data_IF_686903707599
#
_entry.id   IF_686903707599
#
_cell.length_a   1.000
_cell.length_b   1.000
_cell.length_c   1.000
_cell.angle_alpha   90.00
_cell.angle_beta   90.00
_cell.angle_gamma   90.00
#
_symmetry.space_group_name_H-M   'P 1'
#
loop_
_entity.id
_entity.type
_entity.pdbx_description
1 polymer ?
#
# COMPACT_ATOMS: atom_id res chain seq x y z
N UNK A 1 -13.01 -19.24 -9.12
CA UNK A 1 -13.19 -17.74 -8.60
C UNK A 1 -14.01 -17.63 -9.10
N UNK A 2 -15.71 -16.90 -8.44
CA UNK A 2 -16.53 -16.78 -8.87
C UNK A 2 -16.50 -15.38 -9.24
N UNK A 3 -16.64 -14.93 -10.53
CA UNK A 3 -16.53 -13.83 -11.30
C UNK A 3 -18.11 -12.61 -10.95
N UNK A 4 -17.90 -11.50 -10.60
CA UNK A 4 -19.34 -11.05 -10.41
C UNK A 4 -18.82 -9.37 -11.36
N UNK A 5 -19.78 -8.90 -11.40
CA UNK A 5 -19.79 -7.88 -12.18
C UNK A 5 -20.06 -6.40 -11.13
N UNK A 6 -19.47 -5.12 -11.07
CA UNK A 6 -19.18 -4.50 -10.48
C UNK A 6 -20.69 -3.62 -11.08
N UNK A 7 -21.83 -3.39 -9.66
CA UNK A 7 -22.94 -2.84 -10.48
C UNK A 7 -23.45 -1.24 -11.04
N UNK A 8 -22.21 -0.77 -11.05
CA UNK A 8 -22.18 0.77 -11.81
C UNK A 8 -21.01 1.17 -12.65
N UNK A 9 -19.87 -0.35 -13.12
CA UNK A 9 -19.13 0.32 -13.73
C UNK A 9 -19.25 -1.46 -14.61
N UNK A 10 -19.76 -1.91 -14.84
CA UNK A 10 -20.18 -3.06 -15.97
C UNK A 10 -18.30 -3.86 -15.70
N UNK A 11 -17.74 -3.60 -14.85
CA UNK A 11 -16.60 -4.33 -15.12
C UNK A 11 -16.22 -5.83 -14.33
N UNK A 12 -16.09 -6.38 -14.84
CA UNK A 12 -15.75 -8.00 -13.72
C UNK A 12 -15.30 -7.62 -12.66
N UNK A 13 -15.64 -8.43 -11.57
CA UNK A 13 -14.68 -8.22 -10.00
C UNK A 13 -14.60 -9.71 -9.81
N UNK A 14 -13.52 -9.77 -9.11
CA UNK A 14 -13.27 -11.16 -8.78
C UNK A 14 -12.40 -10.73 -7.36
N UNK A 15 -13.42 -11.63 -6.27
CA UNK A 15 -12.92 -11.31 -4.32
C UNK A 15 -11.47 -12.57 -4.63
N UNK A 16 -10.23 -12.19 -3.83
CA UNK A 16 -8.97 -13.15 -4.01
C UNK A 16 -8.98 -12.89 -2.72
N UNK A 17 -9.05 -14.29 -1.65
CA UNK A 17 -8.78 -14.43 -0.28
C UNK A 17 -7.06 -14.54 0.07
N UNK A 18 -7.06 -13.28 0.72
CA UNK A 18 -5.77 -13.25 0.98
C UNK A 18 -5.07 -12.83 2.98
N UNK A 19 -6.59 -13.23 3.01
CA UNK A 19 -5.80 -12.89 4.60
C UNK A 19 -4.74 -13.63 5.44
N UNK A 20 -4.66 -14.67 4.86
CA UNK A 20 -3.71 -15.90 5.79
C UNK A 20 -2.23 -15.13 5.22
N UNK A 21 -2.07 -14.93 3.81
CA UNK A 21 -0.68 -14.36 3.50
C UNK A 21 -0.25 -13.08 3.76
N UNK A 22 -1.41 -11.89 4.20
CA UNK A 22 -1.21 -11.16 4.99
C UNK A 22 -0.98 -11.00 6.44
N UNK A 23 -1.91 -12.01 6.74
CA UNK A 23 -1.04 -12.38 8.22
C UNK A 23 0.24 -13.04 8.48
N UNK A 24 0.31 -13.78 7.73
CA UNK A 24 2.17 -14.62 7.83
C UNK A 24 2.62 -13.37 7.55
N UNK A 25 3.03 -12.44 6.38
CA UNK A 25 3.74 -11.70 6.09
C UNK A 25 3.67 -10.73 6.36
N UNK A 26 3.17 -10.16 7.00
CA UNK A 26 2.55 -8.53 6.88
C UNK A 26 2.16 -8.25 8.96
N UNK A 27 1.62 -8.80 9.50
CA UNK A 27 1.50 -8.81 10.55
C UNK A 27 2.40 -9.53 11.44
N UNK A 28 2.75 -10.66 11.00
CA UNK A 28 3.77 -11.94 11.85
C UNK A 28 5.03 -10.59 11.76
N UNK A 29 5.42 -10.18 10.75
CA UNK A 29 6.74 -9.53 10.05
C UNK A 29 6.84 -7.76 11.46
N UNK A 30 5.39 -7.51 11.52
CA UNK A 30 4.90 -6.17 12.53
C UNK A 30 5.40 -6.24 13.53
N UNK A 31 5.09 -7.56 14.04
CA UNK A 31 4.98 -8.02 15.22
C UNK A 31 6.45 -8.45 15.92
N UNK A 32 7.29 -9.41 14.92
CA UNK A 32 8.57 -9.58 15.55
C UNK A 32 9.21 -8.40 14.90
N UNK A 33 9.36 -7.38 14.61
CA UNK A 33 10.39 -6.03 14.56
C UNK A 33 9.59 -5.65 15.77
N UNK A 34 8.82 -5.17 15.91
CA UNK A 34 8.52 -4.91 17.44
C UNK A 34 8.99 -5.19 18.74
N UNK A 35 8.72 -6.66 18.13
CA UNK A 35 9.38 -7.40 19.55
C UNK A 35 11.25 -7.01 20.07
N UNK A 36 11.88 -7.14 19.00
CA UNK A 36 13.29 -6.67 18.53
C UNK A 36 13.40 -5.19 18.68
N UNK A 37 12.35 -4.18 19.04
CA UNK A 37 12.69 -2.97 19.55
C UNK A 37 12.72 -2.40 18.12
N UNK A 38 12.39 -2.52 16.57
CA UNK A 38 12.68 -1.76 15.69
C UNK A 38 11.81 -1.36 15.04
N UNK A 39 11.25 -0.40 14.67
CA UNK A 39 9.83 0.19 14.05
C UNK A 39 9.64 -0.42 12.46
N UNK A 40 8.87 -0.82 12.29
CA UNK A 40 8.76 -1.70 10.95
C UNK A 40 7.75 -0.81 9.98
N UNK A 41 8.09 -1.63 8.78
CA UNK A 41 6.94 -0.73 7.80
C UNK A 41 6.34 -1.48 6.68
N UNK A 42 4.92 -1.62 7.55
CA UNK A 42 3.76 -3.17 6.95
C UNK A 42 3.54 -2.47 5.64
N UNK A 43 3.56 -1.25 5.67
CA UNK A 43 2.69 -0.41 3.85
C UNK A 43 3.69 -0.75 2.70
N UNK A 44 5.05 -0.68 3.14
CA UNK A 44 6.14 -0.87 2.05
C UNK A 44 6.15 -2.25 1.92
N UNK A 45 5.97 -3.25 2.94
CA UNK A 45 6.20 -4.58 2.94
C UNK A 45 4.66 -5.22 2.38
N UNK A 46 3.75 -4.61 2.48
CA UNK A 46 2.30 -4.61 1.85
C UNK A 46 2.19 -4.78 0.69
N UNK A 47 2.75 -3.66 -0.47
CA UNK A 47 3.09 -3.21 -1.30
C UNK A 47 3.68 -4.14 -2.23
N UNK A 48 5.07 -5.20 -1.80
CA UNK A 48 5.85 -5.94 -2.28
C UNK A 48 5.51 -6.84 -2.32
N UNK A 49 4.89 -7.82 -1.08
CA UNK A 49 4.73 -8.93 -0.49
C UNK A 49 3.47 -9.44 -1.15
N UNK A 50 2.46 -8.74 -1.13
CA UNK A 50 0.75 -8.97 -1.04
C UNK A 50 0.55 -8.67 -2.41
N UNK A 51 0.69 -7.23 -2.50
CA UNK A 51 0.02 -6.64 -3.95
C UNK A 51 0.48 -6.94 -5.20
N UNK A 52 1.77 -6.61 -4.93
CA UNK A 52 2.80 -7.23 -6.24
C UNK A 52 3.16 -7.99 -5.92
N UNK A 53 2.87 -9.15 -5.51
CA UNK A 53 3.55 -10.70 -5.40
C UNK A 53 2.51 -11.47 -5.10
N UNK A 54 2.20 -11.86 -4.11
CA UNK A 54 0.99 -13.17 -3.87
C UNK A 54 -0.27 -12.22 -4.79
N UNK A 55 -0.75 -11.21 -4.62
CA UNK A 55 -1.54 -11.17 -5.56
C UNK A 55 -1.55 -11.12 -7.10
N UNK A 56 -0.62 -10.95 -7.54
CA UNK A 56 0.16 -11.49 -8.90
C UNK A 56 0.07 -12.44 -9.55
N UNK A 57 1.08 -13.67 -8.10
CA UNK A 57 0.74 -15.01 -8.56
C UNK A 57 -0.29 -16.00 -8.36
N UNK A 58 -1.86 -15.39 -8.10
CA UNK A 58 -3.11 -16.07 -7.94
C UNK A 58 -4.08 -15.16 -9.75
N UNK A 59 -3.05 -14.11 -10.38
CA UNK A 59 -4.07 -14.07 -11.25
C UNK A 59 -3.66 -15.11 -12.59
N UNK A 60 -4.95 -15.16 -13.42
CA UNK A 60 -4.80 -15.59 -14.88
C UNK A 60 -3.05 -15.35 -15.38
N UNK A 61 -3.04 -16.51 -15.94
CA UNK A 61 -1.69 -16.19 -16.69
C UNK A 61 -1.68 -14.92 -18.15
N UNK A 62 -2.78 -14.59 -18.65
CA UNK A 62 -3.11 -13.98 -19.64
C UNK A 62 -3.64 -12.48 -18.74
N UNK A 63 -2.99 -12.06 -17.35
CA UNK A 63 -3.26 -10.23 -17.03
C UNK A 63 -1.35 -10.29 -17.38
N UNK A 64 -1.79 -9.50 -18.36
CA UNK A 64 -0.29 -8.35 -18.82
C UNK A 64 0.09 -7.42 -17.98
N UNK A 65 -0.48 -6.66 -16.79
CA UNK A 65 -0.60 -5.71 -15.84
C UNK A 65 -1.42 -5.97 -14.72
N UNK A 66 -0.94 -5.23 -13.58
CA UNK A 66 -1.51 -4.53 -12.38
C UNK A 66 -1.23 -3.31 -12.42
N UNK A 67 -2.69 -2.28 -12.09
CA UNK A 67 -2.66 -1.14 -12.11
C UNK A 67 -3.20 -1.23 -10.77
N UNK A 68 -2.51 0.13 -10.22
CA UNK A 68 -3.09 0.60 -8.49
C UNK A 68 -2.98 1.81 -8.89
N UNK A 69 -3.92 2.61 -7.48
CA UNK A 69 -4.04 3.43 -7.33
C UNK A 69 -3.18 4.61 -6.87
N UNK A 70 -1.45 4.08 -6.58
CA UNK A 70 -0.66 4.78 -6.44
C UNK A 70 -0.47 6.33 -7.16
N UNK A 71 -0.02 7.19 -5.90
CA UNK A 71 0.72 8.44 -6.98
C UNK A 71 1.83 7.84 -7.19
N UNK A 72 2.88 7.27 -7.82
CA UNK A 72 3.60 7.05 -8.46
C UNK A 72 3.84 6.99 -10.41
N UNK A 73 5.17 6.77 -10.44
CA UNK A 73 5.36 6.58 -12.13
C UNK A 73 5.83 5.30 -11.90
N UNK A 74 5.88 5.26 -13.40
CA UNK A 74 6.76 3.99 -13.88
C UNK A 74 7.23 4.58 -15.26
N UNK A 75 8.30 4.20 -15.86
CA UNK A 75 8.69 4.52 -17.21
C UNK A 75 9.66 3.23 -17.64
N UNK A 76 9.71 2.72 -18.92
CA UNK A 76 10.92 1.54 -19.24
C UNK A 76 12.26 2.09 -19.56
N UNK A 77 13.14 2.51 -19.39
CA UNK A 77 14.16 2.58 -20.23
C UNK A 77 15.25 1.52 -20.08
N UNK A 78 15.80 1.21 -21.48
CA UNK A 78 16.75 0.04 -22.03
C UNK A 78 16.63 -0.84 -21.08
N UNK A 79 15.68 -1.79 -20.97
CA UNK A 79 15.04 -3.11 -20.39
C UNK A 79 15.29 -2.76 -19.13
N UNK A 80 15.37 -1.55 -18.09
CA UNK A 80 14.86 -1.53 -16.86
C UNK A 80 13.20 -0.77 -16.79
N UNK A 81 13.25 -0.64 -15.54
CA UNK A 81 11.89 0.25 -15.02
C UNK A 81 12.69 1.47 -14.20
N UNK A 82 12.20 2.38 -14.08
CA UNK A 82 12.45 3.41 -13.05
C UNK A 82 11.29 3.85 -12.49
N UNK A 83 11.76 3.52 -11.23
CA UNK A 83 10.35 4.67 -10.53
C UNK A 83 10.25 5.70 -10.28
N UNK A 84 9.81 6.65 -10.32
CA UNK A 84 9.51 7.85 -10.31
C UNK A 84 8.29 8.07 -9.40
N UNK A 85 8.47 9.48 -8.52
CA UNK A 85 7.55 10.35 -8.03
C UNK A 85 6.59 10.83 -8.88
N UNK A 86 5.37 10.39 -7.96
CA UNK A 86 4.15 11.19 -8.48
C UNK A 86 4.43 12.75 -8.99
N UNK A 87 3.38 13.64 -9.85
CA UNK A 87 3.46 14.75 -10.36
C UNK A 87 3.16 15.79 -9.03
N UNK A 88 1.93 15.16 -8.32
CA UNK A 88 1.66 16.05 -7.04
C UNK A 88 2.55 15.95 -5.73
N UNK A 89 3.77 16.82 -5.30
CA UNK A 89 4.32 16.41 -4.59
C UNK A 89 3.62 16.46 -3.19
N UNK A 90 2.63 16.73 -2.92
CA UNK A 90 1.79 16.80 -1.80
C UNK A 90 1.00 15.20 -1.52
N UNK A 91 1.10 14.47 -2.69
CA UNK A 91 0.65 13.29 -2.47
C UNK A 91 1.77 12.12 -3.17
N UNK A 92 2.78 11.97 -3.23
CA UNK A 92 3.52 11.14 -3.71
C UNK A 92 4.24 10.05 -2.89
N UNK A 93 3.78 8.61 -3.34
CA UNK A 93 3.75 7.96 -2.62
C UNK A 93 4.72 6.72 -3.51
N UNK A 94 5.76 6.76 -3.87
CA UNK A 94 6.98 6.37 -4.32
C UNK A 94 7.60 5.46 -3.56
N UNK A 95 7.63 6.29 -2.12
CA UNK A 95 8.54 5.65 -0.93
C UNK A 95 7.73 4.18 -0.74
N UNK A 96 6.21 4.14 -0.61
CA UNK A 96 5.60 3.07 -0.54
C UNK A 96 5.83 1.68 -1.81
N UNK A 97 6.25 2.13 -2.40
CA UNK A 97 7.18 1.11 -3.33
C UNK A 97 8.67 0.70 -4.17
N UNK A 98 9.13 1.05 -2.61
CA UNK A 98 10.91 1.34 -3.07
C UNK A 98 11.35 -0.29 -3.16
N UNK A 99 10.57 -0.95 -2.33
CA UNK A 99 10.84 -2.51 -2.29
C UNK A 99 10.84 -3.12 -3.79
N UNK A 100 9.93 -2.51 -4.29
CA UNK A 100 9.64 -3.48 -5.61
C UNK A 100 10.57 -4.05 -6.57
N UNK A 101 10.80 -5.31 -7.00
CA UNK A 101 11.86 -5.90 -7.52
C UNK A 101 11.52 -5.03 -9.64
N UNK A 102 12.85 -5.78 -10.03
CA UNK A 102 12.65 -5.27 -11.46
C UNK A 102 11.21 -6.03 -12.34
N UNK A 103 11.12 -7.13 -11.98
CA UNK A 103 9.79 -8.16 -12.26
C UNK A 103 8.85 -7.39 -11.87
N UNK A 104 8.84 -7.18 -10.89
CA UNK A 104 7.44 -6.73 -10.37
C UNK A 104 6.81 -5.08 -10.60
N UNK A 105 7.82 -4.06 -11.01
CA UNK A 105 8.34 -3.15 -11.72
C UNK A 105 7.26 -3.18 -12.98
N UNK A 106 7.91 -4.17 -13.70
CA UNK A 106 7.50 -3.95 -15.26
C UNK A 106 6.17 -4.69 -15.51
N UNK A 107 5.51 -5.23 -14.25
CA UNK A 107 4.38 -5.46 -14.29
C UNK A 107 2.94 -4.53 -13.71
N UNK A 108 3.51 -3.24 -13.26
CA UNK A 108 2.74 -2.36 -12.61
C UNK A 108 2.35 -1.34 -13.56
N UNK A 109 1.26 -0.30 -12.83
CA UNK A 109 1.11 0.85 -13.98
C UNK A 109 0.35 1.64 -12.70
N UNK A 110 0.54 2.96 -12.88
CA UNK A 110 -0.10 3.77 -11.70
C UNK A 110 -0.63 4.59 -13.00
N UNK A 111 -1.68 4.81 -12.74
CA UNK A 111 -2.33 5.55 -13.65
C UNK A 111 -2.78 7.02 -13.31
N UNK A 112 -2.78 7.21 -11.52
CA UNK A 112 -2.97 8.64 -10.91
C UNK A 112 -1.44 9.16 -10.71
N UNK A 113 -0.26 8.64 -11.08
CA UNK A 113 0.88 9.02 -10.91
C UNK A 113 1.21 10.38 -11.47
N UNK A 114 0.68 10.61 -13.05
CA UNK A 114 0.63 11.87 -13.44
C UNK A 114 -0.13 13.02 -13.71
N UNK A 115 -1.19 12.38 -12.03
CA UNK A 115 -2.45 13.50 -11.84
C UNK A 115 -2.16 14.27 -10.67
N UNK A 116 -2.42 15.15 -10.45
CA UNK A 116 -2.87 16.23 -9.37
C UNK A 116 -3.82 15.40 -8.41
N UNK A 117 -4.15 15.33 -7.29
CA UNK A 117 -5.09 14.88 -6.41
C UNK A 117 -6.67 15.31 -6.73
N UNK A 118 -6.72 17.00 -6.49
CA UNK A 118 -7.40 17.78 -7.15
C UNK A 118 -8.31 17.34 -8.11
N UNK A 119 -7.29 17.21 -9.30
CA UNK A 119 -7.77 16.35 -10.65
C UNK A 119 -8.43 14.93 -10.84
N UNK A 120 -7.62 14.07 -10.00
CA UNK A 120 -8.42 12.94 -10.16
C UNK A 120 -9.78 13.01 -8.93
N UNK A 121 -9.45 13.93 -8.25
CA UNK A 121 -11.34 14.14 -7.57
C UNK A 121 -11.79 14.73 -8.63
N UNK A 122 -11.48 15.70 -9.55
CA UNK A 122 -12.71 15.90 -10.61
C UNK A 122 -13.16 14.83 -11.44
N UNK A 123 -11.99 14.05 -11.89
CA UNK A 123 -12.38 13.48 -12.31
C UNK A 123 -13.12 12.35 -12.31
N UNK A 124 -13.27 11.56 -10.68
CA UNK A 124 -14.19 10.81 -10.02
C UNK A 124 -15.63 11.43 -10.11
N UNK A 125 -15.88 12.62 -9.98
CA UNK A 125 -16.82 13.55 -9.70
C UNK A 125 -17.65 13.32 -11.30
N UNK A 126 -16.83 14.08 -12.37
CA UNK A 126 -17.09 13.87 -13.70
C UNK A 126 -17.93 12.42 -14.13
N UNK A 127 -17.06 11.31 -13.67
CA UNK A 127 -17.90 9.76 -14.28
C UNK A 127 -18.44 9.34 -13.19
N UNK A 128 -19.49 10.52 -11.96
CA UNK A 128 -19.89 10.11 -10.99
C UNK A 128 -19.45 8.62 -9.99
N UNK A 129 -18.36 8.92 -10.31
CA UNK A 129 -17.47 7.50 -9.04
C UNK A 129 -17.97 7.83 -7.77
N UNK A 130 -18.69 6.36 -6.76
CA UNK A 130 -19.26 6.57 -5.65
C UNK A 130 -18.09 7.16 -4.97
N UNK A 131 -17.00 6.56 -5.16
CA UNK A 131 -15.48 7.24 -4.40
C UNK A 131 -15.12 8.78 -4.44
N UNK A 132 -15.71 9.62 -5.10
CA UNK A 132 -15.52 10.78 -5.52
C UNK A 132 -14.69 11.31 -3.97
N UNK A 133 -15.81 11.51 -3.20
CA UNK A 133 -15.83 11.89 -2.10
C UNK A 133 -15.00 11.56 -0.90
N UNK A 134 -15.06 10.04 -0.66
CA UNK A 134 -14.07 9.27 0.11
C UNK A 134 -13.02 9.65 0.41
N UNK A 135 -13.15 9.88 1.61
CA UNK A 135 -11.50 10.32 2.65
C UNK A 135 -10.42 9.14 2.19
N UNK A 136 -9.40 9.62 2.43
CA UNK A 136 -8.05 9.43 2.12
C UNK A 136 -7.91 8.12 3.59
N UNK A 137 -7.35 6.46 2.87
CA UNK A 137 -7.22 5.54 3.84
C UNK A 137 -6.39 5.69 4.50
N UNK A 138 -6.53 5.62 6.01
CA UNK A 138 -5.74 5.71 7.24
C UNK A 138 -5.68 4.92 7.57
N UNK A 139 -4.16 4.16 8.11
CA UNK A 139 -4.17 2.63 9.21
C UNK A 139 -3.84 1.80 8.13
N UNK A 140 -3.75 0.31 9.22
CA UNK A 140 -3.08 -0.92 8.15
C UNK A 140 -3.97 -0.94 7.37
N UNK A 141 -3.14 -1.09 6.00
CA UNK A 141 -3.61 -1.78 4.63
C UNK A 141 -4.61 -3.33 5.02
N UNK A 142 -5.58 -3.00 4.60
CA UNK A 142 -6.38 -4.47 4.22
C UNK A 142 -7.31 -4.93 5.77
N UNK A 143 -6.74 -3.86 6.62
CA UNK A 143 -7.27 -4.34 8.12
C UNK A 143 -8.50 -3.00 8.16
N UNK A 144 -8.89 -2.09 7.30
CA UNK A 144 -9.87 -1.13 7.63
C UNK A 144 -9.34 -0.30 9.10
N UNK A 145 -10.43 -0.05 10.08
CA UNK A 145 -10.23 1.23 10.30
C UNK A 145 -9.44 0.53 11.42
N UNK A 146 -8.72 -0.30 12.12
CA UNK A 146 -8.11 -0.72 13.26
C UNK A 146 -7.20 0.69 13.50
N UNK A 147 -7.17 0.90 14.58
CA UNK A 147 -5.72 2.14 14.85
C UNK A 147 -4.64 1.12 15.23
N UNK A 148 -3.49 1.87 14.42
CA UNK A 148 -2.18 0.74 14.93
C UNK A 148 -2.09 0.93 16.12
N UNK A 149 -1.87 2.11 17.33
CA UNK A 149 -1.73 1.43 18.71
C UNK A 149 -2.52 0.31 19.60
N UNK A 150 -4.31 0.35 18.76
CA UNK A 150 -4.81 -0.22 20.19
C UNK A 150 -4.68 -2.02 19.11
N UNK A 151 -4.17 -1.91 17.98
CA UNK A 151 -3.59 -3.18 17.59
C UNK A 151 -2.24 -3.94 18.06
N UNK A 152 -1.40 -2.79 18.39
CA UNK A 152 -0.43 -3.15 18.76
C UNK A 152 -0.67 -3.41 20.24
N UNK A 153 -0.82 -2.68 21.00
CA UNK A 153 -1.48 -3.09 22.33
C UNK A 153 -1.94 -4.55 22.68
N UNK A 154 -3.73 -4.84 21.92
CA UNK A 154 -3.75 -5.75 21.92
C UNK A 154 -2.84 -7.18 22.07
N UNK A 155 -1.35 -7.05 21.19
CA UNK A 155 -0.78 -8.16 20.62
C UNK A 155 0.32 -8.21 21.76
N UNK A 156 0.91 -7.17 21.66
CA UNK A 156 2.33 -6.91 22.90
C UNK A 156 2.03 -6.56 24.24
N UNK A 157 1.01 -6.19 24.29
CA UNK A 157 0.43 -4.94 25.74
C UNK A 157 1.37 -3.70 25.29
N UNK A 158 1.40 -2.66 26.35
CA UNK A 158 2.19 -1.33 26.33
C UNK A 158 3.30 -1.59 27.54
N UNK A 159 3.91 -1.27 27.12
CA UNK A 159 5.35 -0.61 27.80
C UNK A 159 5.98 0.62 28.09
N UNK A 160 5.25 1.92 29.05
CA UNK A 160 6.21 2.92 29.06
C UNK A 160 7.47 2.99 28.91
N UNK A 161 7.72 3.82 28.45
CA UNK A 161 9.44 4.02 28.22
C UNK A 161 9.89 5.26 28.06
N UNK A 162 11.02 5.70 28.38
CA UNK A 162 11.65 7.19 28.25
C UNK A 162 12.19 7.65 26.93
N UNK A 163 11.56 8.71 26.15
CA UNK A 163 12.33 9.31 24.87
C UNK A 163 13.62 9.86 25.62
N UNK A 164 14.98 9.73 25.10
CA UNK A 164 16.29 9.93 25.54
C UNK A 164 17.00 10.41 24.73
N UNK A 165 17.43 11.86 24.18
CA UNK A 165 18.12 12.36 23.34
C UNK A 165 19.76 11.89 23.56
N UNK A 166 19.89 11.22 22.61
CA UNK A 166 21.33 9.82 22.03
C UNK A 166 22.19 10.88 22.45
N UNK A 167 22.77 12.36 22.59
CA UNK A 167 23.95 12.87 22.49
C UNK A 167 23.91 13.77 24.01
N UNK A 168 22.85 13.64 24.35
CA UNK A 168 23.06 14.95 25.81
C UNK A 168 22.67 13.80 27.17
N UNK A 169 22.57 12.64 26.51
CA UNK A 169 21.56 11.62 27.68
C UNK A 169 19.79 12.10 28.30
N UNK A 170 19.86 12.99 27.83
CA UNK A 170 18.49 13.98 28.63
C UNK A 170 16.92 13.27 28.32
N UNK A 171 16.09 12.81 29.06
CA UNK A 171 14.72 12.57 29.34
C UNK A 171 14.21 13.61 28.51
N UNK A 172 13.40 13.35 27.43
CA UNK A 172 12.47 14.36 26.52
C UNK A 172 11.22 14.26 26.21
N UNK A 173 10.64 13.13 27.23
CA UNK A 173 9.16 12.74 27.39
C UNK A 173 8.75 11.10 27.70
#
# INVERSE_FOLDING_TARGET
MPIFRHPKLDVPLTVMPLQDAYWQEIVGYTLRELKSGRTPSPDVFCNQRIKFKTFLEQLPDSSDYVASGHYARVIADAGRCQLLQGVDPTKDQSYFLSHLSQEQLKLCLFPLGSYAKPEVRALAQRFGLASAERPDSQGLCFLGKIRYREFIKFHLGERPGPIIDQKTGRTLG
#
